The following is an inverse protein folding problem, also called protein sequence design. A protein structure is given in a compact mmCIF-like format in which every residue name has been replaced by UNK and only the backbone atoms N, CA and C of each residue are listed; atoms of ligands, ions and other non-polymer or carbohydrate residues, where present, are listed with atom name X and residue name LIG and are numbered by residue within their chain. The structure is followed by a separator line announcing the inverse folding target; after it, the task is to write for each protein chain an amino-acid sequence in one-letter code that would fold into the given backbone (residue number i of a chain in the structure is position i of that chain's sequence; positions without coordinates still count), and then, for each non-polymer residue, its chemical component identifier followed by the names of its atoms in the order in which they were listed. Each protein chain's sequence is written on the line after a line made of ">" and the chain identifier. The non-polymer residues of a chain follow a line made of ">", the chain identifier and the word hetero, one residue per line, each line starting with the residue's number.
data_IF_794582544910
#
_entry.id   IF_794582544910
#
_cell.length_a   1.000
_cell.length_b   1.000
_cell.length_c   1.000
_cell.angle_alpha   90.00
_cell.angle_beta   90.00
_cell.angle_gamma   90.00
#
_symmetry.space_group_name_H-M   'P 1'
#
loop_
_entity.id
_entity.type
_entity.pdbx_description
1 polymer ?
#
# COMPACT_ATOMS: atom_id res chain seq x y z
N UNK A 1 -15.81 -11.11 76.36
CA UNK A 1 -14.65 -11.61 75.24
C UNK A 1 -15.28 -11.32 73.80
N UNK A 2 -15.94 -10.24 73.93
CA UNK A 2 -16.36 -9.94 72.20
C UNK A 2 -15.03 -10.30 70.99
N UNK A 3 -14.98 -11.19 70.30
CA UNK A 3 -14.29 -11.10 68.96
C UNK A 3 -15.28 -10.62 67.82
N UNK A 4 -14.74 -9.17 67.06
CA UNK A 4 -14.92 -8.84 65.70
C UNK A 4 -14.59 -9.31 64.89
N UNK A 5 -15.17 -10.11 64.22
CA UNK A 5 -15.26 -10.14 62.32
C UNK A 5 -14.99 -9.43 61.48
N UNK A 6 -14.42 -8.82 61.13
CA UNK A 6 -14.01 -8.23 60.04
C UNK A 6 -14.00 -8.92 58.55
N UNK A 7 -14.95 -8.63 57.92
CA UNK A 7 -15.13 -8.91 56.56
C UNK A 7 -14.34 -7.96 55.45
N UNK A 8 -13.48 -8.53 55.10
CA UNK A 8 -13.00 -8.01 54.12
C UNK A 8 -13.28 -8.00 52.19
N UNK A 9 -14.02 -7.13 52.13
CA UNK A 9 -14.82 -6.93 50.57
C UNK A 9 -13.60 -6.92 50.06
N UNK A 10 -12.96 -8.13 49.19
CA UNK A 10 -11.85 -7.44 47.94
C UNK A 10 -13.25 -6.81 46.61
N UNK A 11 -13.13 -5.65 46.44
CA UNK A 11 -13.18 -5.35 45.52
C UNK A 11 -12.06 -5.85 43.80
N UNK A 12 -12.84 -6.55 43.04
CA UNK A 12 -12.23 -7.04 41.60
C UNK A 12 -12.14 -6.24 40.50
N UNK A 13 -10.72 -5.53 40.48
CA UNK A 13 -11.25 -5.02 39.35
C UNK A 13 -10.79 -5.77 38.16
N UNK A 14 -11.70 -5.98 37.26
CA UNK A 14 -11.42 -6.42 35.77
C UNK A 14 -11.36 -5.26 34.72
N UNK A 15 -9.81 -5.45 34.43
CA UNK A 15 -9.07 -4.77 33.59
C UNK A 15 -9.82 -5.52 32.05
N UNK A 16 -10.70 -4.43 31.48
CA UNK A 16 -10.77 -4.52 30.33
C UNK A 16 -9.89 -4.71 29.60
N UNK A 17 -8.81 -5.50 28.75
CA UNK A 17 -7.67 -4.98 27.62
C UNK A 17 -8.63 -4.34 26.79
N UNK A 18 -9.10 -3.54 26.05
CA UNK A 18 -9.12 -2.79 24.81
C UNK A 18 -8.06 -3.29 24.50
N UNK A 19 -8.23 -4.64 23.23
CA UNK A 19 -7.28 -4.58 21.62
C UNK A 19 -7.34 -3.26 21.34
N UNK A 20 -6.32 -2.62 21.12
CA UNK A 20 -6.07 -1.57 20.25
C UNK A 20 -5.70 -2.45 19.07
N UNK A 21 -6.71 -2.19 18.11
CA UNK A 21 -6.70 -3.08 16.99
C UNK A 21 -5.67 -1.87 16.38
N UNK A 22 -4.33 -2.39 16.45
CA UNK A 22 -3.12 -1.91 16.08
C UNK A 22 -2.70 -2.76 14.33
N UNK A 23 -3.12 -1.81 13.46
CA UNK A 23 -3.07 -2.40 11.58
C UNK A 23 -1.59 -2.67 11.82
N UNK A 24 -1.03 -4.08 11.48
CA UNK A 24 0.33 -4.63 11.08
C UNK A 24 0.09 -4.67 9.01
N UNK A 25 1.90 -4.26 9.45
CA UNK A 25 2.35 -4.69 8.14
C UNK A 25 2.35 -5.59 7.82
N UNK A 26 1.58 -6.68 6.78
CA UNK A 26 1.57 -7.61 6.46
C UNK A 26 3.12 -8.27 5.70
N UNK A 27 3.41 -9.25 5.83
CA UNK A 27 4.70 -10.14 5.88
C UNK A 27 4.91 -10.37 4.31
N UNK A 28 5.12 -9.23 3.71
CA UNK A 28 5.01 -9.01 2.29
C UNK A 28 6.61 -8.61 1.77
N UNK A 29 7.35 -9.29 1.03
CA UNK A 29 8.86 -8.83 1.30
C UNK A 29 9.21 -7.16 0.41
N UNK A 30 8.01 -7.93 -0.92
CA UNK A 30 7.74 -6.38 -1.88
C UNK A 30 6.90 -5.16 -1.73
N UNK A 31 8.12 -4.06 -2.71
CA UNK A 31 6.87 -2.99 -2.69
C UNK A 31 6.47 -2.95 -3.93
N UNK A 32 5.50 -2.79 -4.19
CA UNK A 32 4.63 -2.76 -5.45
C UNK A 32 4.21 -1.63 -5.85
N UNK A 33 4.29 -0.76 -7.41
CA UNK A 33 3.21 0.14 -7.71
C UNK A 33 2.44 0.60 -8.91
N UNK A 34 1.46 1.05 -9.18
CA UNK A 34 1.08 0.63 -10.61
C UNK A 34 0.77 2.00 -10.89
N UNK A 35 1.76 2.20 -12.76
CA UNK A 35 2.14 3.15 -13.27
C UNK A 35 1.31 2.98 -14.43
N UNK A 36 1.14 4.37 -15.29
CA UNK A 36 0.49 4.22 -16.81
C UNK A 36 2.38 3.85 -17.38
N UNK A 37 2.08 3.08 -18.50
CA UNK A 37 2.90 2.38 -19.24
C UNK A 37 4.18 3.78 -19.80
N UNK A 38 3.42 4.55 -20.45
CA UNK A 38 3.92 5.82 -21.18
C UNK A 38 4.63 6.65 -19.80
N UNK A 39 4.19 6.80 -18.82
CA UNK A 39 5.21 7.60 -17.70
C UNK A 39 6.17 7.07 -17.13
N UNK A 40 6.02 5.81 -17.01
CA UNK A 40 7.47 4.97 -16.84
C UNK A 40 8.24 4.98 -17.69
N UNK A 41 8.27 4.76 -19.10
CA UNK A 41 9.15 4.74 -20.60
C UNK A 41 9.54 5.61 -20.47
N UNK A 42 9.14 7.04 -20.06
CA UNK A 42 9.37 8.29 -20.43
C UNK A 42 10.83 8.38 -19.07
N UNK A 43 10.84 8.38 -18.03
CA UNK A 43 11.35 7.92 -16.84
C UNK A 43 12.52 7.98 -17.07
N UNK A 44 12.46 6.00 -17.63
CA UNK A 44 13.71 5.35 -18.07
C UNK A 44 14.73 5.98 -18.94
N UNK A 45 13.52 6.28 -20.03
CA UNK A 45 14.46 7.06 -21.05
C UNK A 45 15.29 7.63 -20.82
N UNK A 46 15.19 9.16 -19.77
CA UNK A 46 15.63 10.12 -19.28
C UNK A 46 16.58 9.81 -18.57
N UNK A 47 16.63 8.49 -17.64
CA UNK A 47 17.33 7.91 -16.21
C UNK A 47 16.80 9.20 -15.54
N UNK A 48 15.64 9.70 -14.87
CA UNK A 48 14.68 10.32 -14.20
C UNK A 48 13.96 9.58 -12.80
N UNK A 49 13.58 10.25 -12.23
CA UNK A 49 13.18 10.01 -10.39
C UNK A 49 11.08 10.23 -11.47
N UNK A 50 10.71 9.12 -11.67
CA UNK A 50 8.77 9.68 -11.52
C UNK A 50 8.86 9.73 -10.07
N UNK A 51 7.59 10.74 -10.57
CA UNK A 51 6.62 11.15 -9.39
C UNK A 51 5.20 10.97 -10.11
N UNK A 52 4.47 10.52 -9.27
CA UNK A 52 3.06 10.31 -9.89
C UNK A 52 2.40 11.48 -9.61
N UNK A 53 1.38 11.82 -10.85
CA UNK A 53 0.72 13.27 -10.93
C UNK A 53 0.37 13.55 -9.70
N UNK A 54 -0.27 12.91 -8.64
CA UNK A 54 -0.90 13.36 -7.56
C UNK A 54 0.12 13.49 -6.40
N UNK A 55 1.27 13.31 -6.48
CA UNK A 55 2.50 13.49 -5.73
C UNK A 55 2.55 14.84 -4.80
N UNK A 56 2.16 15.59 -5.25
CA UNK A 56 2.18 17.35 -4.45
C UNK A 56 0.81 16.98 -3.97
N UNK A 57 -0.29 16.93 -4.12
CA UNK A 57 -1.81 16.82 -3.38
C UNK A 57 -1.05 15.65 -1.94
N UNK A 58 -0.54 14.34 -2.41
CA UNK A 58 -0.02 13.64 -1.32
C UNK A 58 0.45 13.15 -0.26
N UNK A 59 1.98 14.38 -1.33
CA UNK A 59 3.20 14.08 -0.43
C UNK A 59 4.09 13.22 -0.58
N UNK A 60 3.48 11.95 -1.24
CA UNK A 60 4.05 10.50 -0.82
C UNK A 60 3.58 9.72 -2.61
N UNK A 61 4.48 8.88 -3.07
CA UNK A 61 4.15 7.58 -3.54
C UNK A 61 3.51 6.79 -3.05
N UNK A 62 2.30 5.84 -3.97
CA UNK A 62 1.85 5.00 -2.71
C UNK A 62 2.33 3.94 -3.65
N UNK A 63 2.63 2.79 -2.18
CA UNK A 63 2.61 1.38 -2.78
C UNK A 63 1.26 0.64 -2.29
N UNK A 64 1.69 -0.88 -2.82
CA UNK A 64 1.05 -2.26 -2.24
C UNK A 64 2.13 -2.72 -2.20
N UNK A 65 1.65 -3.55 -0.88
CA UNK A 65 2.69 -4.98 -0.47
C UNK A 65 2.08 -6.05 -0.93
N UNK A 66 1.02 -6.02 -0.78
CA UNK A 66 0.23 -7.55 -0.33
C UNK A 66 -0.44 -7.50 -2.00
N UNK A 67 -0.51 -8.60 -2.28
CA UNK A 67 -0.20 -8.73 -4.15
C UNK A 67 -1.59 -9.52 -4.54
N UNK A 68 -2.65 -9.78 -3.52
CA UNK A 68 -3.90 -9.89 -3.46
C UNK A 68 -5.06 -8.83 -3.34
N UNK A 69 -4.28 -7.68 -2.90
CA UNK A 69 -5.12 -6.06 -3.35
C UNK A 69 -4.91 -5.10 -4.08
N UNK A 70 -3.67 -6.09 -5.06
CA UNK A 70 -3.22 -4.79 -6.30
C UNK A 70 -4.25 -4.62 -7.21
N UNK A 71 -5.21 -5.37 -7.36
CA UNK A 71 -6.29 -5.98 -7.99
C UNK A 71 -7.39 -4.71 -8.05
N UNK A 72 -8.06 -4.99 -6.38
CA UNK A 72 -9.06 -3.81 -5.79
C UNK A 72 -8.22 -2.45 -5.86
N UNK A 73 -6.87 -2.41 -5.62
CA UNK A 73 -6.62 -0.66 -5.65
C UNK A 73 -6.44 -0.69 -6.88
N UNK A 74 -6.06 -1.22 -8.01
CA UNK A 74 -6.02 -0.83 -9.39
C UNK A 74 -7.32 -0.44 -9.65
N UNK A 75 -8.76 -1.10 -9.55
CA UNK A 75 -9.88 -1.12 -9.85
C UNK A 75 -10.69 0.05 -8.99
N UNK A 76 -10.27 0.19 -8.05
CA UNK A 76 -10.48 1.56 -7.34
C UNK A 76 -10.41 2.75 -7.44
N UNK A 77 -8.44 2.88 -7.90
CA UNK A 77 -8.68 4.19 -7.81
C UNK A 77 -8.30 5.22 -9.54
N UNK A 78 -7.86 3.49 -10.61
CA UNK A 78 -7.55 3.66 -11.81
C UNK A 78 -8.95 3.59 -13.07
N UNK A 79 -9.65 3.64 -13.03
CA UNK A 79 -11.02 2.48 -13.86
C UNK A 79 -10.70 3.23 -15.01
N UNK A 80 -10.77 4.76 -14.88
CA UNK A 80 -11.33 5.43 -16.07
C UNK A 80 -9.62 6.07 -16.61
N UNK A 81 -8.70 5.80 -15.87
CA UNK A 81 -7.51 6.10 -16.46
C UNK A 81 -6.85 5.30 -17.62
N UNK A 82 -7.21 5.97 -18.83
CA UNK A 82 -6.49 5.42 -20.08
C UNK A 82 -5.29 4.72 -20.34
N UNK A 83 -5.31 4.08 -21.04
CA UNK A 83 -3.61 3.50 -21.28
C UNK A 83 -3.62 2.49 -20.93
N UNK A 84 -1.74 1.69 -21.46
CA UNK A 84 -1.18 1.00 -20.91
C UNK A 84 -0.58 1.10 -19.60
N UNK A 85 -0.47 -0.59 -18.89
CA UNK A 85 -0.32 0.32 -17.30
C UNK A 85 1.12 -1.15 -17.04
N UNK A 86 2.14 -1.43 -16.01
CA UNK A 86 2.85 -1.95 -15.65
C UNK A 86 2.96 -1.59 -14.05
N UNK A 87 3.02 -2.56 -13.29
CA UNK A 87 3.76 -2.97 -11.60
C UNK A 87 4.63 -2.98 -11.48
N UNK A 88 4.78 -2.18 -11.18
CA UNK A 88 6.78 -2.07 -11.04
C UNK A 88 6.94 -2.50 -9.30
N UNK A 89 8.19 -3.74 -9.17
CA UNK A 89 8.23 -4.61 -7.83
C UNK A 89 9.19 -4.18 -7.77
N UNK A 90 9.77 -3.42 -6.20
CA UNK A 90 11.07 -3.18 -5.54
C UNK A 90 10.86 -3.58 -4.35
N UNK A 91 11.98 -3.19 -3.36
CA UNK A 91 12.46 -3.77 -2.10
C UNK A 91 11.83 -2.42 -1.22
N UNK A 92 11.90 -2.27 0.35
CA UNK A 92 12.02 -1.20 0.82
C UNK A 92 13.51 -0.45 0.80
N UNK A 93 14.69 -2.41 0.63
CA UNK A 93 16.20 -2.12 0.36
C UNK A 93 16.30 -0.92 -0.60
N UNK A 94 15.38 -1.83 -2.19
CA UNK A 94 15.97 -1.15 -3.05
C UNK A 94 15.45 0.23 -3.64
N UNK A 95 14.31 0.74 -3.03
CA UNK A 95 13.83 2.37 -2.73
C UNK A 95 15.05 3.28 -2.24
N UNK A 96 15.26 2.78 -0.54
CA UNK A 96 16.35 2.95 0.38
C UNK A 96 17.61 3.59 -0.48
N UNK A 97 18.19 2.36 -1.35
CA UNK A 97 19.36 2.57 -2.24
C UNK A 97 19.73 3.82 -3.10
N UNK A 98 18.28 4.00 -3.94
CA UNK A 98 18.19 5.53 -4.14
C UNK A 98 17.86 7.17 -3.18
N UNK A 99 18.07 6.68 -1.80
CA UNK A 99 17.64 7.80 -0.88
C UNK A 99 16.54 8.06 -0.55
N UNK A 100 15.60 7.01 -1.36
CA UNK A 100 13.84 7.16 -0.91
C UNK A 100 13.52 6.20 0.30
N UNK A 101 12.76 7.05 1.95
CA UNK A 101 12.33 5.93 2.71
C UNK A 101 10.76 5.86 2.50
N UNK A 102 11.10 4.57 2.97
CA UNK A 102 9.30 3.88 3.61
C UNK A 102 8.56 3.86 4.16
N UNK A 103 7.44 4.37 4.75
CA UNK A 103 7.25 3.95 5.87
C UNK A 103 5.78 2.97 5.63
N UNK A 104 4.96 2.58 6.37
CA UNK A 104 3.90 1.44 6.26
C UNK A 104 2.92 2.50 7.30
N UNK A 105 1.82 2.56 7.12
CA UNK A 105 0.45 3.46 7.25
C UNK A 105 -0.75 3.34 6.67
N UNK A 106 -1.68 3.29 7.65
CA UNK A 106 -2.91 3.03 7.03
C UNK A 106 -3.45 3.86 5.60
N UNK A 107 -4.42 3.23 4.93
CA UNK A 107 -4.81 3.96 3.51
C UNK A 107 -4.96 5.70 3.27
N UNK A 108 -4.52 6.01 2.56
CA UNK A 108 -4.52 7.29 2.21
C UNK A 108 -5.30 7.87 1.28
N UNK A 109 -6.25 8.88 0.53
CA UNK A 109 -6.48 8.79 -0.67
C UNK A 109 -5.61 9.10 -1.35
N UNK A 110 -5.84 8.72 -2.89
CA UNK A 110 -4.84 9.12 -4.07
C UNK A 110 -5.48 10.35 -4.78
N UNK A 111 -5.08 11.06 -4.88
CA UNK A 111 -5.48 12.96 -4.87
C UNK A 111 -6.88 13.09 -4.32
N UNK A 112 -7.80 13.09 -4.67
CA UNK A 112 -9.42 13.40 -4.83
C UNK A 112 -9.99 12.23 -4.01
N UNK A 113 -9.18 10.76 -4.29
CA UNK A 113 -10.28 9.39 -4.52
C UNK A 113 -10.08 8.98 -3.15
N UNK A 114 -10.98 8.74 -2.18
CA UNK A 114 -11.00 8.00 -1.21
C UNK A 114 -11.03 6.59 -0.66
N UNK A 115 -9.89 6.10 -0.52
CA UNK A 115 -9.63 4.53 0.24
C UNK A 115 -10.67 3.70 0.12
N UNK A 116 -11.86 3.72 -0.09
CA UNK A 116 -13.24 2.99 -0.33
C UNK A 116 -12.97 1.35 -0.81
N UNK A 117 -11.73 1.29 -0.92
CA UNK A 117 -11.78 -0.51 -1.56
C UNK A 117 -12.09 -1.43 -0.37
N UNK A 118 -12.18 -2.65 -0.77
CA UNK A 118 -12.22 -3.70 0.06
C UNK A 118 -11.19 -4.13 0.40
N UNK A 119 -10.66 -4.32 1.85
CA UNK A 119 -9.50 -4.13 2.53
C UNK A 119 -8.68 -3.21 2.73
N UNK A 120 -9.18 -2.30 2.63
CA UNK A 120 -8.66 -0.91 2.65
C UNK A 120 -8.23 -0.76 3.94
N UNK A 121 -8.60 -1.14 5.28
CA UNK A 121 -8.21 -1.38 6.62
C UNK A 121 -7.65 -2.41 7.17
N UNK A 122 -7.82 -3.22 6.21
CA UNK A 122 -7.10 -4.86 7.26
C UNK A 122 -5.22 -4.59 7.19
N UNK A 123 -4.48 -3.54 6.89
CA UNK A 123 -3.38 -3.76 6.76
C UNK A 123 -2.39 -2.52 6.49
N UNK A 124 -1.18 -2.31 6.84
CA UNK A 124 -0.70 -1.48 6.42
C UNK A 124 -0.08 -1.28 5.06
N UNK A 125 -0.27 0.06 4.49
CA UNK A 125 0.75 0.07 3.12
C UNK A 125 1.41 1.13 3.14
N UNK A 126 2.64 0.52 2.18
CA UNK A 126 3.78 1.12 2.16
C UNK A 126 3.62 2.25 1.31
N UNK A 127 4.22 3.65 2.12
CA UNK A 127 4.03 5.39 1.43
C UNK A 127 5.54 5.23 0.92
N UNK A 128 5.83 5.34 0.03
CA UNK A 128 7.33 6.12 -0.50
C UNK A 128 7.14 7.38 -0.72
N UNK A 129 7.89 7.90 1.12
CA UNK A 129 8.93 9.59 0.62
C UNK A 129 9.28 9.75 0.19
N UNK A 130 8.96 9.80 -1.55
CA UNK A 130 10.03 10.52 -2.83
C UNK A 130 8.98 9.58 -4.05
N UNK A 131 10.06 9.74 -4.95
CA UNK A 131 9.88 9.42 -6.53
C UNK A 131 10.08 7.88 -6.35
N UNK A 132 9.71 7.44 -7.68
CA UNK A 132 10.38 5.98 -8.13
C UNK A 132 11.50 6.10 -8.68
N UNK A 133 12.82 5.72 -8.55
CA UNK A 133 14.17 5.73 -10.08
C UNK A 133 14.04 4.61 -10.13
N UNK A 134 14.53 4.28 -11.71
CA UNK A 134 14.92 3.20 -12.21
C UNK A 134 15.81 2.29 -11.63
N UNK A 135 16.46 2.82 -10.90
CA UNK A 135 17.50 1.57 -10.31
C UNK A 135 16.88 0.91 -8.90
N UNK A 136 15.79 1.66 -8.39
CA UNK A 136 14.91 1.44 -7.22
C UNK A 136 14.06 0.16 -8.28
N UNK A 137 13.87 -0.49 -9.47
CA UNK A 137 13.14 -1.42 -9.50
C UNK A 137 13.39 -2.71 -9.63
N UNK A 138 13.38 -3.53 -9.66
CA UNK A 138 14.01 -4.70 -9.58
C UNK A 138 13.29 -5.74 -10.63
N UNK A 139 11.89 -5.30 -10.85
CA UNK A 139 11.13 -6.00 -11.78
C UNK A 139 10.07 -5.36 -12.45
N UNK A 140 9.53 -5.07 -13.67
CA UNK A 140 8.31 -4.52 -14.33
C UNK A 140 7.24 -5.55 -15.20
N UNK A 141 6.12 -5.55 -14.38
CA UNK A 141 4.99 -6.23 -14.66
C UNK A 141 4.23 -5.68 -15.78
N UNK A 142 4.05 -6.55 -17.16
CA UNK A 142 2.50 -6.46 -17.56
C UNK A 142 1.51 -6.08 -16.93
N UNK A 143 0.44 -5.21 -17.06
CA UNK A 143 -1.15 -5.01 -16.30
C UNK A 143 -1.99 -5.30 -17.13
N UNK A 144 -2.85 -6.55 -17.79
CA UNK A 144 -3.83 -6.78 -18.62
C UNK A 144 -4.99 -6.06 -18.28
N UNK A 145 -5.44 -5.37 -18.82
CA UNK A 145 -6.68 -4.45 -18.46
C UNK A 145 -7.78 -5.05 -19.93
N UNK A 146 -9.11 -4.99 -19.61
CA UNK A 146 -10.27 -4.94 -20.58
C UNK A 146 -10.95 -3.55 -20.95
N UNK A 147 -11.46 -3.84 -22.64
CA UNK A 147 -11.75 -2.58 -23.13
C UNK A 147 -12.29 -1.43 -22.72
N UNK A 148 -13.05 -2.01 -21.22
CA UNK A 148 -13.49 -1.02 -19.86
C UNK A 148 -13.28 -0.52 -19.02
N UNK A 149 -11.81 -0.94 -19.43
CA UNK A 149 -10.60 -0.29 -18.13
C UNK A 149 -10.42 -1.09 -17.01
N UNK A 150 -11.09 -2.46 -16.85
CA UNK A 150 -11.22 -3.09 -15.34
C UNK A 150 -9.60 -3.93 -15.40
N UNK A 151 -8.91 -3.91 -14.80
CA UNK A 151 -7.72 -3.83 -14.61
C UNK A 151 -7.87 -6.21 -14.23
N UNK A 152 -7.38 -6.74 -14.81
CA UNK A 152 -7.70 -8.31 -15.08
C UNK A 152 -6.78 -8.86 -14.27
N UNK A 153 -5.49 -9.18 -14.71
CA UNK A 153 -4.41 -9.54 -13.84
C UNK A 153 -3.05 -8.90 -14.28
N UNK A 154 -2.06 -9.07 -13.59
CA UNK A 154 -0.53 -8.52 -13.27
C UNK A 154 -0.08 -9.50 -13.38
N UNK A 155 1.16 -9.65 -14.54
CA UNK A 155 1.73 -11.10 -15.02
C UNK A 155 2.44 -11.01 -14.23
N UNK A 156 3.04 -12.71 -13.15
CA UNK A 156 3.76 -12.93 -12.65
C UNK A 156 3.84 -12.51 -11.04
N UNK A 157 2.66 -11.62 -10.67
CA UNK A 157 2.29 -11.20 -9.66
C UNK A 157 1.18 -11.45 -8.98
N UNK A 158 -0.20 -11.46 -10.14
CA UNK A 158 -1.69 -12.19 -9.30
C UNK A 158 -1.79 -13.66 -10.29
N UNK A 159 -2.84 -14.06 -9.43
CA UNK A 159 -2.87 -15.04 -10.31
C UNK A 159 -4.62 -14.67 -11.22
N UNK A 160 -4.56 -15.43 -12.11
CA UNK A 160 -5.83 -14.69 -13.13
C UNK A 160 -6.48 -15.42 -12.55
N UNK A 161 -7.82 -14.56 -12.72
CA UNK A 161 -9.10 -15.38 -11.66
C UNK A 161 -9.31 -16.51 -13.45
#
# INVERSE_FOLDING_TARGET
>A
MTRTFLLAIGLSLSATCFSDDHLEKGDHPYVFHLIQATLWNTAVENNETYFPPTYKVDGFTHGTSNPDKLLNVANHFYPDVEGDWYCLKMTVESLASTGVKTVFEGTAPVGDTQPDFDGAHDELFPHILGGIHPDAVLDVHQVLRDADGTFLSIEGVTTPN
#
